data_IF_750773128401
#
_entry.id   IF_750773128401
#
_cell.length_a   1.000
_cell.length_b   1.000
_cell.length_c   1.000
_cell.angle_alpha   90.00
_cell.angle_beta   90.00
_cell.angle_gamma   90.00
#
_symmetry.space_group_name_H-M   'P 1'
#
loop_
_entity.id
_entity.type
_entity.pdbx_description
1 polymer ?
#
# COMPACT_ATOMS: atom_id res chain seq x y z
N UNK A 1 29.21 8.70 0.72
CA UNK A 1 28.01 7.87 0.01
C UNK A 1 28.38 6.37 0.08
N UNK A 2 27.43 5.79 0.92
CA UNK A 2 27.30 4.36 1.86
C UNK A 2 26.65 3.22 1.41
N UNK A 3 25.16 4.07 0.45
CA UNK A 3 24.71 3.48 -0.61
C UNK A 3 24.13 3.97 -2.05
N UNK A 4 24.03 3.00 -2.42
CA UNK A 4 23.59 3.80 -4.08
C UNK A 4 21.49 3.75 -4.16
N UNK A 5 20.92 4.56 -4.21
CA UNK A 5 19.89 4.94 -4.34
C UNK A 5 18.92 4.95 -5.91
N UNK A 6 17.64 4.26 -5.87
CA UNK A 6 17.17 5.17 -6.71
C UNK A 6 15.85 5.95 -6.86
N UNK A 7 15.59 6.96 -7.50
CA UNK A 7 14.50 7.78 -7.50
C UNK A 7 13.38 7.36 -8.28
N UNK A 8 12.05 7.04 -8.11
CA UNK A 8 10.95 6.26 -8.69
C UNK A 8 9.58 7.60 -9.07
N UNK A 9 9.40 8.32 -8.19
CA UNK A 9 8.60 9.09 -8.47
C UNK A 9 7.49 8.51 -7.42
N UNK A 10 6.44 9.76 -7.69
CA UNK A 10 5.49 9.36 -7.19
C UNK A 10 4.34 8.77 -7.65
N UNK A 11 3.81 7.41 -6.89
CA UNK A 11 2.71 6.63 -7.30
C UNK A 11 1.79 5.58 -5.93
N UNK A 12 0.75 5.79 -5.78
CA UNK A 12 0.18 4.84 -5.03
C UNK A 12 0.46 3.41 -4.93
N UNK A 13 0.80 2.63 -3.72
CA UNK A 13 0.92 0.72 -3.78
C UNK A 13 -0.04 0.02 -2.99
N UNK A 14 -0.89 0.93 -1.92
CA UNK A 14 -2.00 0.53 -1.46
C UNK A 14 -3.55 1.33 -1.89
N UNK A 15 -4.45 0.49 -2.06
CA UNK A 15 -5.78 0.93 -2.76
C UNK A 15 -6.82 0.52 -1.97
N UNK A 16 -7.62 0.93 -1.45
CA UNK A 16 -8.95 0.76 -0.92
C UNK A 16 -10.19 0.74 -2.30
N UNK A 17 -10.20 -0.38 -3.42
CA UNK A 17 -11.67 -0.76 -4.15
C UNK A 17 -12.80 -0.75 -3.65
N UNK A 18 -13.81 -0.55 -4.16
CA UNK A 18 -15.15 -0.54 -3.54
C UNK A 18 -16.15 -0.82 -5.26
N UNK A 19 -16.69 -1.94 -4.66
CA UNK A 19 -17.76 -2.48 -6.07
C UNK A 19 -19.11 -1.27 -5.82
N UNK A 20 -18.61 -0.25 -7.24
CA UNK A 20 -20.24 0.18 -7.15
C UNK A 20 -21.13 -0.39 -7.58
N UNK A 21 -21.03 -0.89 -8.69
CA UNK A 21 -22.46 -2.25 -9.19
C UNK A 21 -23.34 -2.51 -7.81
N UNK A 22 -22.24 -2.68 -6.89
CA UNK A 22 -23.38 -3.15 -5.32
C UNK A 22 -23.38 -2.62 -5.01
N UNK A 23 -22.93 -0.62 -4.73
CA UNK A 23 -23.68 0.53 -4.13
C UNK A 23 -24.77 0.49 -4.68
N UNK A 24 -25.14 0.70 -6.54
CA UNK A 24 -25.94 1.05 -6.92
C UNK A 24 -27.41 0.03 -7.09
N UNK A 25 -27.22 -1.10 -6.50
CA UNK A 25 -27.90 -2.18 -6.31
C UNK A 25 -28.41 -2.22 -4.89
N UNK A 26 -27.64 -1.86 -4.00
CA UNK A 26 -28.41 -1.36 -2.46
C UNK A 26 -28.68 -0.14 -2.88
N UNK A 27 -28.75 1.00 -3.30
CA UNK A 27 -29.20 2.22 -3.33
C UNK A 27 -28.15 2.94 -2.26
N UNK A 28 -26.91 2.32 -1.93
CA UNK A 28 -26.20 2.93 -1.07
C UNK A 28 -25.06 3.62 -1.57
N UNK A 29 -25.05 5.46 -0.63
CA UNK A 29 -23.71 5.77 -1.55
C UNK A 29 -22.17 5.57 -1.24
N UNK A 30 -21.45 5.64 -1.90
CA UNK A 30 -19.95 5.89 -1.12
C UNK A 30 -19.46 5.95 0.20
N UNK A 31 -18.55 5.41 1.07
CA UNK A 31 -18.69 5.76 2.29
C UNK A 31 -17.65 6.89 2.50
N UNK A 32 -18.24 7.98 3.54
CA UNK A 32 -17.29 8.90 3.79
C UNK A 32 -16.29 9.14 5.37
N UNK A 33 -16.89 8.06 6.24
CA UNK A 33 -16.16 7.82 7.48
C UNK A 33 -16.42 6.35 7.66
N UNK A 34 -15.58 6.08 8.56
CA UNK A 34 -15.36 4.59 9.13
C UNK A 34 -16.67 4.06 9.62
N UNK A 35 -17.55 4.47 10.21
CA UNK A 35 -18.72 3.81 10.62
C UNK A 35 -19.89 3.46 9.33
N UNK A 36 -19.57 4.47 8.33
CA UNK A 36 -20.10 4.24 6.99
C UNK A 36 -19.98 3.18 6.67
N UNK A 37 -18.43 2.77 6.23
CA UNK A 37 -17.56 1.84 6.19
C UNK A 37 -17.95 0.64 6.48
N UNK A 38 -18.24 0.76 7.81
CA UNK A 38 -18.66 -0.25 8.04
C UNK A 38 -19.81 -1.02 7.89
N UNK A 39 -21.09 -0.18 8.03
CA UNK A 39 -21.89 -0.41 7.69
C UNK A 39 -22.43 -0.80 6.43
N UNK A 40 -21.37 0.24 5.04
CA UNK A 40 -21.65 -0.87 4.16
C UNK A 40 -21.01 -1.99 3.58
N UNK A 41 -19.87 -2.56 4.72
CA UNK A 41 -19.04 -3.75 4.74
C UNK A 41 -20.23 -4.65 5.01
N UNK A 42 -21.30 -4.28 5.85
CA UNK A 42 -22.37 -5.29 6.81
C UNK A 42 -23.07 -5.45 5.37
N UNK A 43 -23.40 -4.27 5.04
CA UNK A 43 -24.88 -4.95 4.27
C UNK A 43 -24.23 -5.40 2.41
N UNK A 44 -23.27 -5.23 2.39
CA UNK A 44 -22.14 -6.05 1.11
C UNK A 44 -22.10 -7.40 1.62
N UNK A 45 -21.65 -7.83 3.14
CA UNK A 45 -22.00 -9.62 3.53
C UNK A 45 -23.18 -10.03 3.65
N UNK A 46 -24.19 -9.34 4.09
CA UNK A 46 -25.25 -9.72 4.27
C UNK A 46 -26.98 -9.32 3.17
N UNK A 47 -26.89 -8.64 2.57
CA UNK A 47 -28.12 -7.98 1.62
C UNK A 47 -28.46 -8.62 0.38
N UNK A 48 -27.52 -9.87 0.06
CA UNK A 48 -26.66 -11.04 -1.13
C UNK A 48 -26.41 -9.69 -2.62
N UNK A 49 -25.56 -8.86 -2.50
CA UNK A 49 -25.50 -7.75 -3.65
C UNK A 49 -25.31 -8.21 -5.19
N UNK A 50 -24.32 -9.41 -5.05
CA UNK A 50 -24.05 -10.40 -6.30
C UNK A 50 -25.83 -11.07 -6.89
N UNK A 51 -26.62 -11.50 -5.99
CA UNK A 51 -27.86 -11.73 -6.12
C UNK A 51 -28.37 -13.22 -6.73
N UNK A 52 -27.05 -14.17 -6.07
CA UNK A 52 -27.50 -15.27 -5.82
C UNK A 52 -28.14 -16.24 -5.23
N UNK A 53 -28.97 -15.42 -4.25
CA UNK A 53 -28.91 -16.05 -3.23
C UNK A 53 -28.87 -17.12 -2.16
N UNK A 54 -27.29 -16.95 -1.85
CA UNK A 54 -26.55 -17.40 -0.97
C UNK A 54 -25.56 -16.52 -0.23
N UNK A 55 -25.39 -16.60 0.52
CA UNK A 55 -24.82 -15.76 2.22
C UNK A 55 -23.07 -15.94 1.78
N UNK A 56 -22.86 -15.99 0.66
CA UNK A 56 -21.65 -16.35 0.49
C UNK A 56 -20.68 -14.92 0.30
N UNK A 57 -21.02 -13.98 0.27
CA UNK A 57 -20.39 -12.36 0.10
C UNK A 57 -19.61 -12.36 1.59
N UNK A 58 -19.05 -11.44 1.11
CA UNK A 58 -18.03 -10.61 2.11
C UNK A 58 -17.87 -9.09 1.84
N UNK A 59 -18.21 -8.31 2.87
CA UNK A 59 -18.60 -7.05 2.88
C UNK A 59 -16.65 -6.51 2.84
N UNK A 60 -15.33 -7.09 3.00
CA UNK A 60 -13.84 -6.34 3.20
C UNK A 60 -13.32 -7.27 3.36
N UNK A 61 -11.89 -7.66 2.83
CA UNK A 61 -11.04 -8.33 2.92
C UNK A 61 -9.98 -7.98 4.08
N UNK A 62 -9.89 -9.36 4.76
CA UNK A 62 -9.27 -8.55 6.50
C UNK A 62 -7.37 -9.38 6.48
N UNK A 63 -7.16 -10.16 5.84
CA UNK A 63 -5.75 -10.83 4.74
C UNK A 63 -4.83 -9.85 4.17
N UNK A 64 -3.96 -9.98 3.71
CA UNK A 64 -2.90 -9.48 2.80
C UNK A 64 -2.64 -8.35 3.32
N UNK A 65 -2.61 -7.30 2.66
CA UNK A 65 -2.47 -5.49 2.75
C UNK A 65 -4.13 -4.82 3.53
N UNK A 66 -4.90 -5.48 3.57
CA UNK A 66 -6.00 -5.09 4.25
C UNK A 66 -5.80 -4.56 5.84
N UNK A 67 -5.46 -5.30 6.73
CA UNK A 67 -5.17 -4.66 8.03
C UNK A 67 -4.24 -3.39 8.00
N UNK A 68 -3.18 -2.91 7.37
CA UNK A 68 -2.63 -2.05 6.78
C UNK A 68 -3.30 -0.79 6.40
N UNK A 69 -4.19 -1.26 5.49
CA UNK A 69 -5.09 -0.09 4.92
C UNK A 69 -5.74 0.14 5.94
N UNK A 70 -6.71 -0.68 6.63
CA UNK A 70 -7.60 -0.06 7.68
C UNK A 70 -6.52 0.14 8.83
N UNK A 71 -5.34 0.02 9.14
CA UNK A 71 -4.58 1.24 9.96
C UNK A 71 -4.62 2.47 9.82
N UNK A 72 -4.26 2.39 8.52
CA UNK A 72 -4.24 3.83 7.88
C UNK A 72 -5.53 4.90 8.16
N UNK A 73 -6.52 4.26 8.25
CA UNK A 73 -7.96 4.99 8.19
C UNK A 73 -7.74 5.31 9.72
N UNK A 74 -7.35 5.10 10.74
CA UNK A 74 -7.16 5.22 12.06
C UNK A 74 -5.64 5.71 12.48
N UNK A 75 -5.08 6.05 11.19
CA UNK A 75 -3.71 6.69 11.93
C UNK A 75 -2.69 5.33 12.85
N UNK A 76 -2.82 4.43 12.72
CA UNK A 76 -2.62 3.32 13.92
C UNK A 76 -1.17 2.92 13.23
N UNK A 77 -0.29 3.86 13.44
CA UNK A 77 1.29 3.22 12.86
C UNK A 77 2.28 2.92 13.95
N UNK A 78 1.69 2.46 14.68
CA UNK A 78 2.44 1.85 16.40
C UNK A 78 3.26 3.44 16.74
N UNK A 79 3.92 4.19 16.14
CA UNK A 79 4.39 4.97 16.44
C UNK A 79 3.59 6.43 15.64
N UNK A 80 3.91 7.48 16.86
CA UNK A 80 3.70 9.03 16.59
C UNK A 80 4.48 9.89 16.91
N UNK A 81 4.42 11.67 16.93
CA UNK A 81 5.34 12.23 17.43
C UNK A 81 4.36 13.20 17.52
N UNK A 82 4.65 12.99 19.43
CA UNK A 82 3.50 14.06 20.58
C UNK A 82 5.04 14.32 20.99
N UNK A 83 4.51 16.11 21.33
CA UNK A 83 5.24 16.99 22.25
C UNK A 83 6.66 16.88 21.81
N UNK A 84 7.31 16.69 20.17
CA UNK A 84 8.44 16.85 19.69
C UNK A 84 9.26 15.12 20.86
N UNK A 85 8.53 14.31 20.97
CA UNK A 85 9.41 12.87 20.78
C UNK A 85 8.41 11.70 20.04
N UNK A 86 9.17 10.56 19.99
CA UNK A 86 8.49 9.90 19.12
C UNK A 86 8.35 8.74 19.95
N UNK A 87 6.25 8.64 19.87
CA UNK A 87 5.91 7.75 21.37
C UNK A 87 5.29 6.51 21.13
N UNK A 88 5.18 5.33 21.44
CA UNK A 88 4.35 4.76 21.29
C UNK A 88 2.68 4.33 20.89
N UNK A 89 1.55 4.80 20.41
CA UNK A 89 0.73 4.80 20.38
C UNK A 89 -0.54 3.81 20.75
N UNK A 90 -1.34 3.57 21.57
CA UNK A 90 -2.19 2.62 22.29
C UNK A 90 -3.74 3.26 21.69
N UNK A 91 -4.07 4.49 21.57
CA UNK A 91 -5.32 4.92 21.41
C UNK A 91 -5.84 4.70 20.18
N UNK A 92 -4.96 5.08 19.20
CA UNK A 92 -5.71 4.96 17.59
C UNK A 92 -5.31 3.10 17.61
N UNK A 93 -4.70 2.88 18.25
CA UNK A 93 -4.60 0.73 18.10
C UNK A 93 -6.02 0.04 18.49
N UNK A 94 -6.31 0.90 19.72
CA UNK A 94 -7.51 0.53 20.29
C UNK A 94 -8.80 0.85 19.24
N UNK A 95 -8.99 1.96 18.96
CA UNK A 95 -9.97 1.98 17.48
C UNK A 95 -9.64 0.87 16.60
N UNK A 96 -8.78 1.04 16.13
CA UNK A 96 -8.47 0.40 14.92
C UNK A 96 -8.89 -1.18 15.14
N UNK A 97 -8.24 -1.30 16.12
CA UNK A 97 -8.39 -3.05 16.67
C UNK A 97 -10.67 -3.16 16.97
N UNK A 98 -11.02 -2.25 17.63
CA UNK A 98 -12.29 -2.08 17.37
C UNK A 98 -13.22 -2.23 16.16
N UNK A 99 -12.56 -1.30 15.24
CA UNK A 99 -13.05 -1.44 13.86
C UNK A 99 -13.12 -2.94 13.33
N UNK A 100 -12.11 -3.81 13.46
CA UNK A 100 -11.47 -4.58 13.04
C UNK A 100 -12.64 -6.12 13.56
N UNK A 101 -13.01 -5.85 14.76
CA UNK A 101 -13.56 -6.73 16.06
C UNK A 101 -15.03 -6.56 15.35
N UNK A 102 -15.73 -5.04 15.07
CA UNK A 102 -16.71 -5.24 14.60
C UNK A 102 -17.22 -5.90 12.98
N UNK A 103 -16.09 -6.04 12.27
CA UNK A 103 -16.08 -6.31 11.11
C UNK A 103 -16.60 -7.82 11.04
N UNK A 104 -15.37 -8.60 11.68
CA UNK A 104 -15.45 -9.86 12.71
C UNK A 104 -16.82 -9.97 13.22
N UNK A 105 -17.38 -9.76 14.09
CA UNK A 105 -18.51 -9.92 14.94
C UNK A 105 -19.38 -10.04 13.98
N UNK A 106 -19.89 -9.43 13.39
CA UNK A 106 -20.68 -8.26 12.29
C UNK A 106 -20.78 -9.98 10.82
N UNK A 107 -19.32 -11.15 11.32
CA UNK A 107 -19.68 -11.54 9.80
C UNK A 107 -19.39 -10.97 8.61
N UNK A 108 -18.58 -9.67 8.60
CA UNK A 108 -18.42 -9.13 7.37
C UNK A 108 -16.81 -9.43 6.35
N UNK A 109 -16.40 -10.31 6.93
CA UNK A 109 -14.95 -10.80 6.70
C UNK A 109 -15.37 -11.94 6.71
N UNK A 110 -13.78 -12.80 5.79
CA UNK A 110 -13.97 -14.28 6.00
C UNK A 110 -13.29 -14.82 7.28
N UNK A 111 -14.03 -15.71 8.06
CA UNK A 111 -13.28 -15.67 9.11
C UNK A 111 -11.88 -16.95 9.36
N UNK A 112 -11.64 -17.15 8.74
CA UNK A 112 -10.40 -17.53 8.38
C UNK A 112 -9.53 -16.67 7.47
N UNK A 113 -9.21 -15.65 7.72
CA UNK A 113 -8.76 -14.88 7.20
C UNK A 113 -6.70 -14.81 7.70
N UNK A 114 -7.02 -15.46 8.88
CA UNK A 114 -5.69 -15.14 9.72
C UNK A 114 -5.10 -16.78 9.17
N UNK A 115 -5.57 -17.87 8.49
CA UNK A 115 -4.73 -18.77 7.81
C UNK A 115 -4.06 -18.15 6.30
N UNK A 116 -4.80 -17.05 5.58
CA UNK A 116 -4.90 -16.45 4.13
C UNK A 116 -3.70 -15.13 4.63
N UNK A 117 -2.34 -15.53 5.38
CA UNK A 117 -1.14 -14.78 5.54
C UNK A 117 -0.86 -13.90 4.57
N UNK A 118 -0.73 -14.32 3.20
CA UNK A 118 -0.43 -13.36 1.84
C UNK A 118 -2.07 -12.93 1.28
N UNK A 119 -2.96 -12.96 1.93
CA UNK A 119 -3.92 -12.66 0.79
C UNK A 119 -4.34 -13.33 -0.39
N UNK A 120 -4.22 -14.94 -0.60
CA UNK A 120 -4.09 -14.93 -1.91
C UNK A 120 -5.50 -15.58 -2.21
N UNK A 121 -5.91 -15.98 -0.89
CA UNK A 121 -7.88 -16.62 -0.88
C UNK A 121 -8.64 -15.38 -0.95
N UNK A 122 -8.22 -14.04 -0.50
CA UNK A 122 -9.04 -12.94 -0.83
C UNK A 122 -9.02 -12.47 -2.16
N UNK A 123 -8.13 -12.62 -2.29
CA UNK A 123 -7.78 -12.19 -4.38
C UNK A 123 -8.44 -12.59 -4.72
N UNK A 124 -8.05 -14.25 -4.61
CA UNK A 124 -9.74 -14.99 -5.74
C UNK A 124 -10.69 -15.21 -5.23
N UNK A 125 -11.30 -14.96 -3.85
CA UNK A 125 -12.50 -14.53 -3.84
C UNK A 125 -12.99 -13.22 -4.53
N UNK A 126 -12.14 -12.44 -4.21
CA UNK A 126 -12.46 -11.39 -4.46
C UNK A 126 -12.68 -11.02 -6.38
N UNK A 127 -11.88 -11.94 -7.00
CA UNK A 127 -11.65 -12.05 -8.90
C UNK A 127 -12.73 -12.96 -9.15
N UNK A 128 -13.52 -13.61 -8.04
CA UNK A 128 -14.76 -14.50 -8.47
C UNK A 128 -15.91 -13.39 -7.72
N UNK A 129 -16.23 -11.98 -7.54
CA UNK A 129 -16.75 -11.45 -7.60
C UNK A 129 -17.74 -11.05 -5.92
N UNK A 130 -16.81 -12.08 -5.28
CA UNK A 130 -17.06 -12.06 -3.51
C UNK A 130 -16.75 -11.41 -2.49
N UNK A 131 -16.22 -10.34 -2.51
CA UNK A 131 -15.85 -8.88 -2.27
C UNK A 131 -15.96 -7.77 -2.66
N UNK A 132 -16.98 -6.98 -1.87
CA UNK A 132 -17.39 -5.86 -2.02
C UNK A 132 -16.28 -4.55 -1.58
N UNK A 133 -15.46 -4.71 -0.51
CA UNK A 133 -14.96 -3.44 -0.31
C UNK A 133 -13.40 -4.57 -0.77
N UNK A 134 -12.17 -4.29 -1.45
CA UNK A 134 -11.09 -5.10 -1.40
C UNK A 134 -10.05 -3.90 -1.52
N UNK A 135 -9.05 -4.34 -0.04
CA UNK A 135 -7.60 -3.22 0.10
C UNK A 135 -6.90 -3.89 -0.86
N UNK A 136 -5.79 -3.66 -1.91
CA UNK A 136 -5.32 -4.21 -3.10
C UNK A 136 -4.11 -3.55 -2.83
N UNK A 137 -2.70 -4.22 -3.15
CA UNK A 137 -1.68 -3.42 -3.01
C UNK A 137 -1.20 -4.60 -4.71
N UNK A 138 -0.38 -3.23 -5.06
CA UNK A 138 0.23 -3.51 -6.73
C UNK A 138 0.36 -2.11 -7.07
N UNK A 139 1.30 -2.56 -8.73
CA UNK A 139 1.28 -1.38 -10.07
C UNK A 139 0.29 -1.75 -10.58
N UNK A 140 0.02 -0.64 -11.50
CA UNK A 140 -0.97 -0.34 -12.52
C UNK A 140 -1.33 -1.32 -13.31
N UNK A 141 -0.45 -1.94 -13.51
CA UNK A 141 -0.24 -3.36 -14.48
C UNK A 141 -1.28 -4.42 -13.96
N UNK A 142 -0.85 -4.87 -12.40
CA UNK A 142 -1.49 -5.63 -11.58
C UNK A 142 -2.89 -5.50 -11.30
N UNK A 143 -3.07 -4.23 -11.10
CA UNK A 143 -4.69 -3.36 -11.12
C UNK A 143 -5.18 -4.17 -12.28
N UNK A 144 -4.68 -3.31 -13.52
CA UNK A 144 -5.57 -4.04 -14.47
C UNK A 144 -5.62 -5.30 -14.81
N UNK A 145 -4.90 -6.16 -14.43
CA UNK A 145 -4.73 -7.31 -14.52
C UNK A 145 -6.01 -8.52 -13.61
N UNK A 146 -6.09 -7.70 -12.30
CA UNK A 146 -7.16 -8.15 -11.36
C UNK A 146 -8.50 -8.01 -11.92
N UNK A 147 -8.36 -6.34 -12.71
CA UNK A 147 -10.06 -5.91 -12.59
C UNK A 147 -10.73 -6.71 -13.74
N UNK A 148 -9.30 -6.97 -15.08
CA UNK A 148 -9.92 -7.80 -16.34
C UNK A 148 -10.34 -8.92 -15.80
N UNK A 149 -9.99 -9.86 -14.80
CA UNK A 149 -9.78 -11.27 -14.65
C UNK A 149 -11.57 -11.06 -13.33
N UNK A 150 -11.69 -9.60 -12.38
CA UNK A 150 -13.15 -9.72 -12.18
C UNK A 150 -13.93 -9.63 -13.43
N UNK A 151 -13.66 -8.61 -14.40
CA UNK A 151 -14.49 -8.80 -15.34
C UNK A 151 -15.45 -9.84 -16.49
N UNK A 152 -14.61 -10.94 -16.54
CA UNK A 152 -14.12 -11.96 -17.30
C UNK A 152 -15.26 -13.24 -16.28
N UNK A 153 -15.46 -12.74 -15.09
CA UNK A 153 -15.58 -14.11 -14.31
C UNK A 153 -17.55 -12.68 -14.23
N UNK A 154 -16.88 -11.61 -13.59
CA UNK A 154 -18.64 -10.97 -13.28
C UNK A 154 -18.67 -9.99 -14.30
N UNK A 155 -19.29 -9.83 -15.72
CA UNK A 155 -19.30 -8.78 -16.62
C UNK A 155 -19.87 -7.28 -16.52
N UNK A 156 -20.52 -7.07 -15.24
CA UNK A 156 -21.52 -6.15 -14.71
C UNK A 156 -20.38 -5.70 -13.78
N UNK A 157 -19.10 -6.34 -13.33
CA UNK A 157 -18.48 -5.23 -11.82
C UNK A 157 -17.93 -4.10 -12.65
N UNK A 158 -18.06 -3.34 -11.78
CA UNK A 158 -17.43 -1.99 -11.54
C UNK A 158 -16.81 -1.25 -10.30
N UNK A 159 -15.61 -1.70 -10.13
CA UNK A 159 -14.94 -1.06 -9.28
C UNK A 159 -14.13 0.59 -9.18
N UNK A 160 -14.11 1.24 -8.25
CA UNK A 160 -13.89 2.52 -7.71
C UNK A 160 -12.76 2.58 -6.74
N UNK A 161 -12.02 3.67 -6.80
CA UNK A 161 -10.92 3.59 -5.70
C UNK A 161 -11.63 4.57 -4.97
N UNK A 162 -11.42 5.07 -3.33
CA UNK A 162 -12.18 5.35 -2.62
C UNK A 162 -11.04 5.82 -1.86
N UNK A 163 -11.29 7.50 -1.67
CA UNK A 163 -10.31 8.31 -0.23
C UNK A 163 -10.83 6.98 0.80
N UNK A 164 -9.36 6.94 1.66
CA UNK A 164 -9.55 5.78 2.82
C UNK A 164 -10.83 6.94 4.17
N UNK A 165 -11.82 6.27 4.85
CA UNK A 165 -13.11 7.11 5.04
C UNK A 165 -12.36 8.17 6.56
N UNK A 166 -12.94 9.33 6.51
CA UNK A 166 -12.56 9.60 7.60
C UNK A 166 -12.60 9.12 9.09
N UNK A 167 -11.86 8.97 9.98
CA UNK A 167 -12.07 8.43 11.72
C UNK A 167 -12.10 9.67 12.42
N UNK A 168 -12.35 9.12 13.91
CA UNK A 168 -11.90 10.44 15.27
C UNK A 168 -10.57 10.77 14.66
N UNK A 169 -9.77 10.24 14.56
CA UNK A 169 -8.57 10.82 14.55
C UNK A 169 -7.74 11.38 13.23
N UNK A 170 -8.63 11.76 12.48
CA UNK A 170 -8.45 12.61 11.22
C UNK A 170 -9.01 11.47 9.59
N UNK A 171 -8.18 12.32 8.23
CA UNK A 171 -8.31 11.67 6.57
C UNK A 171 -7.31 11.28 6.63
N UNK A 172 -6.61 10.35 6.27
CA UNK A 172 -5.25 9.79 5.79
C UNK A 172 -5.52 9.20 4.20
N UNK A 173 -4.30 8.89 3.58
CA UNK A 173 -4.43 8.14 2.41
C UNK A 173 -3.48 6.73 2.97
N UNK A 174 -3.57 6.21 1.80
CA UNK A 174 -3.17 4.40 1.66
C UNK A 174 -1.60 4.62 1.47
N UNK A 175 -1.01 3.71 1.61
CA UNK A 175 0.37 3.68 1.13
C UNK A 175 0.66 4.28 -0.14
N UNK A 176 1.74 4.96 0.10
CA UNK A 176 2.56 5.32 -1.98
C UNK A 176 3.95 4.98 -1.79
N UNK A 177 3.82 4.22 -3.06
CA UNK A 177 5.78 3.92 -2.79
C UNK A 177 6.88 5.12 -2.20
N UNK A 178 7.72 4.91 -1.87
CA UNK A 178 8.76 5.96 -1.17
C UNK A 178 9.34 6.41 -2.64
N UNK A 179 9.75 7.69 -2.82
CA UNK A 179 10.06 8.55 -3.88
C UNK A 179 11.68 8.52 -4.05
N UNK A 180 12.39 8.06 -3.02
CA UNK A 180 13.78 7.60 -2.57
C UNK A 180 13.52 6.05 -2.28
N UNK A 181 14.19 5.19 -2.84
CA UNK A 181 15.05 4.51 -2.15
C UNK A 181 16.00 3.47 -2.42
N UNK A 182 16.82 3.31 -1.45
CA UNK A 182 17.90 2.33 -1.16
C UNK A 182 17.70 1.40 -1.63
N UNK A 183 18.83 1.08 -2.91
CA UNK A 183 18.71 -0.02 -3.52
C UNK A 183 20.09 -0.65 -3.51
N UNK A 184 21.09 -0.70 -2.73
CA UNK A 184 21.89 -1.23 -2.39
C UNK A 184 23.53 -0.91 -1.44
N UNK A 185 24.09 -1.45 -0.94
CA UNK A 185 25.32 -1.37 -0.77
C UNK A 185 26.32 -1.88 -1.01
N UNK A 186 27.46 -1.53 -1.28
CA UNK A 186 28.80 -2.49 -2.19
C UNK A 186 29.54 -2.57 -0.21
N UNK A 187 29.55 -4.14 -0.37
CA UNK A 187 30.19 -4.91 0.60
C UNK A 187 31.76 -4.21 0.65
N UNK A 188 31.92 -4.01 2.13
CA UNK A 188 33.63 -3.60 1.71
C UNK A 188 34.44 -4.73 1.99
N UNK A 189 33.80 -6.37 1.55
CA UNK A 189 34.58 -7.12 1.26
C UNK A 189 34.97 -7.42 -0.24
N UNK A 190 34.46 -6.69 -0.95
CA UNK A 190 34.14 -6.76 -2.31
C UNK A 190 35.94 -6.49 -3.30
N UNK A 191 35.80 -7.91 -4.02
CA UNK A 191 37.38 -7.47 -4.48
C UNK A 191 37.48 -6.75 -5.28
N UNK A 192 36.55 -6.37 -5.93
CA UNK A 192 37.45 -5.50 -6.83
C UNK A 192 35.30 -4.23 -7.08
N UNK A 193 35.58 -3.77 -6.04
CA UNK A 193 34.35 -2.46 -5.97
C UNK A 193 34.51 -1.34 -7.45
N UNK A 194 35.63 -0.72 -7.57
CA UNK A 194 35.40 -0.22 -9.06
C UNK A 194 34.67 -0.77 -9.96
N UNK A 195 34.70 -2.34 -10.39
CA UNK A 195 33.72 -2.88 -11.27
C UNK A 195 32.21 -2.78 -11.03
N UNK A 196 31.94 -2.72 -9.70
CA UNK A 196 31.07 -2.88 -9.25
C UNK A 196 30.29 -0.98 -9.40
N UNK A 197 31.04 0.09 -9.22
CA UNK A 197 30.83 1.17 -9.95
C UNK A 197 30.84 1.37 -10.84
N UNK A 198 31.22 0.87 -11.61
CA UNK A 198 31.35 0.76 -13.41
C UNK A 198 29.61 0.68 -14.12
N UNK A 199 29.55 -0.71 -12.91
CA UNK A 199 28.59 -1.45 -13.54
C UNK A 199 26.87 -0.59 -12.92
N UNK A 200 27.34 -0.54 -11.89
CA UNK A 200 26.07 0.63 -11.29
C UNK A 200 26.05 2.39 -12.02
N UNK A 201 27.23 2.71 -12.80
CA UNK A 201 27.14 3.63 -13.60
C UNK A 201 26.71 3.40 -14.89
N UNK A 202 26.51 1.73 -15.59
CA UNK A 202 26.15 1.81 -16.64
C UNK A 202 24.86 1.41 -16.97
N UNK A 203 24.73 0.63 -15.80
CA UNK A 203 22.85 1.00 -15.24
C UNK A 203 22.13 2.17 -15.24
N UNK A 204 23.04 2.97 -14.94
CA UNK A 204 22.15 4.87 -15.10
C UNK A 204 22.41 5.32 -16.51
N UNK A 205 22.92 5.12 -17.10
CA UNK A 205 22.87 5.71 -18.26
C UNK A 205 21.32 5.98 -19.02
N UNK A 206 21.06 7.00 -19.31
CA UNK A 206 19.89 7.06 -19.66
C UNK A 206 19.31 5.67 -21.23
N UNK A 207 20.65 5.84 -21.62
CA UNK A 207 20.09 4.59 -23.15
C UNK A 207 20.04 2.94 -22.62
N UNK A 208 20.68 2.35 -21.27
CA UNK A 208 20.49 1.20 -20.41
C UNK A 208 19.34 1.46 -20.03
N UNK A 209 18.66 2.67 -19.25
CA UNK A 209 17.45 2.54 -18.47
C UNK A 209 16.50 2.21 -19.37
N UNK A 210 16.75 2.94 -20.67
CA UNK A 210 15.38 2.90 -21.90
C UNK A 210 15.32 1.78 -22.49
N UNK A 211 16.52 1.40 -22.85
CA UNK A 211 16.59 -0.07 -23.05
C UNK A 211 15.89 -1.16 -22.32
N UNK A 212 16.29 -1.41 -20.79
CA UNK A 212 15.46 -2.13 -20.52
C UNK A 212 13.61 -1.57 -19.69
N UNK A 213 13.30 -0.12 -20.14
CA UNK A 213 11.98 -0.02 -19.91
C UNK A 213 11.19 0.02 -21.04
N UNK A 214 11.90 0.67 -22.21
CA UNK A 214 10.92 0.35 -23.75
C UNK A 214 11.45 -1.02 -24.61
N UNK A 215 12.55 -1.21 -24.54
CA UNK A 215 12.83 -2.20 -25.51
C UNK A 215 14.16 -1.50 -26.26
N UNK A 216 14.13 -2.30 -27.50
CA UNK A 216 14.81 -1.72 -28.73
C UNK A 216 13.98 -0.85 -29.93
N UNK A 217 14.21 0.27 -29.71
CA UNK A 217 13.64 1.34 -31.00
C UNK A 217 13.33 0.83 -32.47
N UNK A 218 12.36 1.05 -33.11
CA UNK A 218 11.67 0.78 -34.09
C UNK A 218 11.30 -0.91 -33.93
N UNK A 219 11.46 -1.77 -32.45
CA UNK A 219 11.52 -3.09 -32.90
C UNK A 219 10.07 -3.02 -31.43
N UNK A 220 10.52 -2.45 -30.44
CA UNK A 220 9.18 -2.17 -29.14
C UNK A 220 8.60 -1.12 -29.76
N UNK A 221 9.26 -0.26 -29.40
CA UNK A 221 9.31 1.21 -29.34
C UNK A 221 9.58 2.14 -29.92
N UNK A 222 8.68 3.36 -30.05
CA UNK A 222 8.90 4.02 -31.35
C UNK A 222 8.79 5.96 -30.91
N UNK A 223 9.18 7.04 -30.94
CA UNK A 223 9.70 8.11 -30.46
C UNK A 223 7.78 9.12 -31.30
N UNK A 224 7.37 9.42 -30.66
CA UNK A 224 6.38 10.45 -31.20
C UNK A 224 6.08 11.44 -29.88
N UNK A 225 6.26 12.37 -30.45
CA UNK A 225 6.70 13.85 -29.88
C UNK A 225 7.74 14.01 -28.91
N UNK A 226 8.79 13.02 -28.63
CA UNK A 226 9.56 12.95 -28.19
C UNK A 226 9.39 12.19 -26.87
N UNK A 227 8.32 11.69 -26.60
CA UNK A 227 7.90 10.69 -26.07
C UNK A 227 7.92 9.43 -26.57
N UNK A 228 8.63 7.74 -26.05
CA UNK A 228 8.49 6.55 -26.48
C UNK A 228 7.30 5.90 -26.90
N UNK A 229 6.75 5.58 -27.70
CA UNK A 229 5.49 5.00 -27.60
C UNK A 229 5.99 3.02 -27.77
N UNK A 230 5.38 2.45 -26.92
CA UNK A 230 5.27 1.03 -27.88
C UNK A 230 4.02 0.66 -28.99
N UNK A 231 5.01 0.39 -29.74
CA UNK A 231 4.81 -0.27 -30.84
C UNK A 231 3.86 -1.46 -31.14
N UNK A 232 4.56 -2.74 -30.26
CA UNK A 232 3.38 -3.64 -30.12
C UNK A 232 2.87 -4.16 -28.42
N UNK A 233 2.41 -4.33 -27.96
CA UNK A 233 1.97 -4.53 -26.71
C UNK A 233 2.20 -5.90 -26.81
N UNK A 234 1.77 -6.47 -27.27
CA UNK A 234 1.79 -8.33 -27.01
C UNK A 234 3.43 -8.52 -27.29
N UNK A 235 4.34 -8.10 -28.03
CA UNK A 235 5.27 -8.31 -28.37
C UNK A 235 6.32 -7.25 -26.79
N UNK A 236 5.85 -6.54 -26.57
CA UNK A 236 6.70 -5.43 -25.36
C UNK A 236 6.23 -6.05 -24.14
N UNK A 237 5.27 -6.73 -23.99
CA UNK A 237 5.02 -7.95 -22.90
C UNK A 237 5.32 -9.31 -22.60
N UNK A 238 5.81 -9.86 -23.84
CA UNK A 238 6.88 -10.87 -24.01
C UNK A 238 8.02 -10.45 -24.32
N UNK A 239 8.82 -9.66 -24.19
CA UNK A 239 10.02 -9.64 -24.77
C UNK A 239 10.96 -8.71 -24.14
N UNK A 240 10.22 -7.65 -23.44
CA UNK A 240 10.48 -6.89 -22.62
C UNK A 240 9.71 -6.44 -21.51
N UNK A 241 8.56 -6.23 -20.67
CA UNK A 241 8.08 -6.16 -19.47
C UNK A 241 8.83 -6.93 -17.92
N UNK A 242 9.37 -8.06 -18.79
CA UNK A 242 10.06 -8.86 -17.45
C UNK A 242 11.08 -8.23 -17.09
N UNK A 243 12.31 -7.34 -18.30
CA UNK A 243 13.00 -6.92 -17.33
C UNK A 243 13.20 -5.68 -16.36
N UNK A 244 11.92 -5.33 -15.23
CA UNK A 244 11.69 -4.26 -14.30
C UNK A 244 12.85 -4.42 -13.64
N UNK A 245 13.09 -5.68 -13.38
CA UNK A 245 14.16 -6.09 -12.08
C UNK A 245 15.50 -5.52 -12.34
N UNK A 246 15.88 -5.61 -13.81
CA UNK A 246 16.94 -5.14 -13.86
C UNK A 246 17.45 -3.69 -13.94
N UNK A 247 16.29 -2.93 -13.45
CA UNK A 247 15.77 -1.23 -13.12
C UNK A 247 16.12 -0.99 -12.08
N UNK A 248 16.38 -2.21 -11.17
CA UNK A 248 16.74 -1.48 -9.61
C UNK A 248 17.72 -0.81 -8.90
N UNK A 249 18.84 -0.39 -10.00
CA UNK A 249 19.53 0.29 -9.86
C UNK A 249 20.11 1.80 -10.84
N UNK A 250 19.15 1.63 -11.50
CA UNK A 250 19.11 2.72 -12.28
C UNK A 250 17.58 3.70 -12.11
N UNK A 251 18.14 5.22 -11.99
CA UNK A 251 17.03 6.34 -12.10
C UNK A 251 15.74 5.86 -12.67
N UNK A 252 14.05 5.97 -12.16
CA UNK A 252 13.28 5.71 -12.81
C UNK A 252 12.23 6.69 -12.70
N UNK A 253 12.79 8.39 -12.61
CA UNK A 253 12.28 9.62 -12.40
C UNK A 253 11.73 10.27 -13.73
N UNK A 254 12.35 10.09 -14.84
CA UNK A 254 11.72 10.14 -16.06
C UNK A 254 10.86 10.14 -16.89
N UNK A 255 10.00 8.62 -16.55
CA UNK A 255 8.97 8.47 -16.50
C UNK A 255 8.76 7.11 -15.33
N UNK A 256 7.48 7.60 -14.26
CA UNK A 256 7.21 6.40 -13.52
C UNK A 256 7.05 4.91 -14.51
N UNK A 257 6.92 3.72 -13.78
CA UNK A 257 6.26 2.59 -14.44
C UNK A 257 4.62 2.75 -14.30
N UNK A 258 4.12 3.70 -13.18
CA UNK A 258 2.60 4.03 -13.46
C UNK A 258 2.29 4.67 -14.96
N UNK A 259 2.61 5.69 -14.88
CA UNK A 259 2.83 6.46 -16.07
C UNK A 259 3.03 5.72 -17.92
N UNK A 260 3.86 4.91 -17.21
CA UNK A 260 4.49 4.09 -18.57
C UNK A 260 3.56 3.08 -19.05
N UNK A 261 2.80 2.66 -17.85
CA UNK A 261 1.83 1.68 -18.22
C UNK A 261 0.69 2.35 -18.50
N UNK A 262 -0.31 3.62 -18.05
CA UNK A 262 -0.74 3.90 -18.93
C UNK A 262 -0.81 4.76 -20.10
N UNK A 263 0.35 4.95 -20.37
CA UNK A 263 0.63 5.44 -22.11
C UNK A 263 0.69 4.11 -22.83
N UNK A 264 0.76 3.20 -22.38
CA UNK A 264 0.01 1.51 -23.14
C UNK A 264 -0.77 1.27 -23.40
N UNK A 265 -1.64 2.07 -22.42
CA UNK A 265 -3.48 1.96 -22.74
C UNK A 265 -3.87 2.17 -24.12
N UNK A 266 -4.62 1.70 -24.43
CA UNK A 266 -5.38 1.79 -25.91
C UNK A 266 -6.84 2.66 -25.68
N UNK A 267 -7.04 3.93 -25.47
CA UNK A 267 -7.93 4.20 -24.91
C UNK A 267 -8.70 4.63 -25.95
N UNK A 268 -9.37 4.23 -27.12
CA UNK A 268 -10.44 3.49 -27.76
C UNK A 268 -10.96 2.33 -27.38
N UNK A 269 -10.46 1.63 -26.52
CA UNK A 269 -10.78 0.62 -25.96
C UNK A 269 -11.95 1.38 -24.52
N UNK A 270 -12.97 0.47 -24.40
CA UNK A 270 -13.91 1.00 -23.43
C UNK A 270 -12.68 0.78 -21.84
N UNK A 271 -12.79 -0.58 -21.77
CA UNK A 271 -12.10 -1.09 -20.55
C UNK A 271 -10.99 -0.15 -20.41
N UNK A 272 -10.00 -0.37 -21.19
CA UNK A 272 -8.55 0.74 -20.80
C UNK A 272 -8.88 2.27 -20.51
N UNK A 273 -9.61 2.89 -21.05
CA UNK A 273 -10.25 3.94 -20.66
C UNK A 273 -10.85 3.97 -19.35
N UNK A 274 -11.78 3.26 -19.48
CA UNK A 274 -12.12 2.90 -17.32
C UNK A 274 -11.07 2.63 -16.49
N UNK A 275 -10.26 1.92 -17.40
CA UNK A 275 -8.96 1.57 -16.09
C UNK A 275 -8.10 2.66 -15.88
N UNK A 276 -7.59 3.90 -17.18
CA UNK A 276 -6.98 4.69 -16.89
C UNK A 276 -7.33 5.70 -16.28
N UNK A 277 -9.12 6.06 -16.19
CA UNK A 277 -9.92 6.85 -15.46
C UNK A 277 -9.59 6.43 -13.53
N UNK A 278 -9.94 5.24 -13.23
CA UNK A 278 -9.49 4.42 -12.19
C UNK A 278 -8.37 5.07 -11.97
N UNK A 279 -7.32 4.84 -12.40
CA UNK A 279 -5.90 5.20 -11.98
C UNK A 279 -5.47 6.37 -11.87
N UNK A 280 -6.18 7.29 -12.65
CA UNK A 280 -5.96 9.10 -12.49
C UNK A 280 -6.66 9.32 -10.89
N UNK A 281 -8.08 9.08 -10.87
CA UNK A 281 -8.37 9.23 -9.50
C UNK A 281 -8.18 8.55 -8.56
N UNK A 282 -7.25 7.39 -7.99
CA UNK A 282 -6.63 6.70 -7.09
C UNK A 282 -5.08 7.34 -6.70
N UNK A 283 -4.59 8.30 -8.04
CA UNK A 283 -3.51 9.09 -7.71
C UNK A 283 -3.84 10.03 -6.80
N UNK A 284 -5.03 10.71 -7.88
CA UNK A 284 -5.24 12.16 -6.97
C UNK A 284 -5.67 11.68 -5.38
N UNK A 285 -6.51 10.31 -4.94
CA UNK A 285 -7.16 10.34 -4.10
C UNK A 285 -5.39 10.37 -2.87
N UNK A 286 -4.94 9.87 -3.46
CA UNK A 286 -3.36 8.91 -2.02
C UNK A 286 -2.18 9.67 -2.55
N UNK A 287 -2.36 10.61 -3.59
CA UNK A 287 -1.36 11.47 -3.57
C UNK A 287 -1.43 12.84 -3.25
N UNK A 288 -2.09 13.22 -2.06
CA UNK A 288 -3.11 14.37 -1.81
C UNK A 288 -2.61 14.88 -0.07
N UNK A 289 -1.64 15.73 -0.16
CA UNK A 289 -1.80 16.95 1.39
C UNK A 289 -2.83 16.98 2.13
N UNK A 290 -3.77 16.94 1.36
CA UNK A 290 -5.05 17.22 2.31
C UNK A 290 -5.84 16.02 3.09
N UNK A 291 -5.22 14.89 2.29
CA UNK A 291 -5.17 13.72 3.08
C UNK A 291 -3.78 12.86 3.19
N UNK A 292 -2.89 13.46 4.27
CA UNK A 292 -1.68 13.10 4.72
C UNK A 292 -1.64 11.50 4.35
N UNK A 293 -0.12 11.13 4.41
CA UNK A 293 0.42 9.54 4.91
C UNK A 293 -0.40 9.78 6.22
N UNK A 294 -0.61 8.31 6.78
CA UNK A 294 -0.68 8.14 8.21
C UNK A 294 0.26 8.72 9.31
N UNK A 295 1.43 8.19 8.56
CA UNK A 295 2.70 7.92 9.61
C UNK A 295 3.53 9.64 9.35
N UNK A 296 3.72 9.63 10.38
CA UNK A 296 4.64 10.63 10.49
C UNK A 296 5.85 10.85 9.16
N UNK A 297 6.98 9.88 9.23
CA UNK A 297 7.45 9.41 8.20
C UNK A 297 6.67 8.29 7.59
N UNK A 298 7.59 7.91 6.03
CA UNK A 298 7.11 6.22 5.85
C UNK A 298 8.17 5.59 6.35
N UNK A 299 7.15 4.56 6.54
CA UNK A 299 7.86 3.42 7.59
C UNK A 299 8.83 2.90 7.18
N UNK A 300 9.03 3.03 6.16
CA UNK A 300 11.03 2.66 5.21
C UNK A 300 11.86 3.51 5.83
N UNK A 301 11.39 4.67 6.26
CA UNK A 301 12.28 5.87 6.62
C UNK A 301 12.67 5.87 7.98
N UNK A 302 12.03 4.72 9.01
CA UNK A 302 12.03 4.81 9.94
C UNK A 302 13.23 4.17 10.25
N UNK A 303 14.06 4.49 11.17
CA UNK A 303 15.58 4.12 11.76
C UNK A 303 15.88 3.02 11.69
N UNK A 304 16.31 2.24 11.44
CA UNK A 304 16.91 0.74 11.56
C UNK A 304 17.53 0.56 12.89
N UNK A 305 17.06 0.12 13.31
CA UNK A 305 17.11 -0.82 15.24
C UNK A 305 18.44 -1.41 15.00
N UNK A 306 19.28 -1.11 16.48
CA UNK A 306 20.15 -1.85 16.80
C UNK A 306 19.68 -3.65 16.65
N UNK A 307 20.67 -4.66 16.35
CA UNK A 307 19.91 -5.90 16.73
C UNK A 307 19.44 -6.48 17.84
N UNK A 308 20.24 -5.60 19.00
CA UNK A 308 19.66 -6.23 20.44
C UNK A 308 18.08 -5.46 20.81
N UNK A 309 17.82 -4.32 20.48
CA UNK A 309 16.72 -3.92 20.33
C UNK A 309 15.57 -4.25 18.89
N UNK A 310 16.12 -4.56 18.48
CA UNK A 310 15.15 -5.08 16.77
C UNK A 310 14.83 -6.76 18.14
N UNK A 311 15.48 -7.35 18.21
CA UNK A 311 15.32 -8.32 19.17
C UNK A 311 14.03 -8.21 20.21
N UNK A 312 14.08 -7.48 21.03
CA UNK A 312 13.02 -6.76 22.12
C UNK A 312 11.86 -6.82 21.15
N UNK A 313 12.12 -5.09 20.13
CA UNK A 313 11.03 -4.98 19.82
C UNK A 313 10.06 -6.06 18.80
N UNK A 314 10.99 -6.91 18.05
CA UNK A 314 10.33 -8.05 17.12
C UNK A 314 9.38 -9.04 17.89
N UNK A 315 10.30 -9.06 19.18
CA UNK A 315 9.76 -10.27 19.90
C UNK A 315 8.29 -9.85 20.70
N UNK A 316 8.16 -9.03 21.09
CA UNK A 316 7.32 -7.91 21.98
C UNK A 316 6.63 -7.81 20.74
N UNK A 317 6.54 -7.35 19.58
CA UNK A 317 5.37 -7.12 18.52
C UNK A 317 4.91 -8.35 18.44
N UNK A 318 5.12 -9.82 18.17
CA UNK A 318 4.88 -10.77 18.01
C UNK A 318 4.18 -11.40 18.99
N UNK A 319 3.80 -10.40 20.34
CA UNK A 319 3.30 -11.13 21.52
C UNK A 319 1.71 -10.39 21.17
N UNK A 320 1.76 -8.78 21.05
CA UNK A 320 0.95 -8.26 20.57
C UNK A 320 -0.04 -8.72 19.81
N UNK A 321 0.64 -8.82 18.68
CA UNK A 321 -0.23 -9.26 17.65
C UNK A 321 -0.57 -10.65 17.98
N UNK A 322 -0.26 -11.33 18.46
CA UNK A 322 -1.16 -12.43 18.74
C UNK A 322 -2.31 -12.32 19.97
N UNK A 323 -2.12 -11.32 20.63
CA UNK A 323 -2.88 -10.60 21.58
C UNK A 323 -4.17 -10.05 20.92
N UNK A 324 -4.35 -9.04 19.60
CA UNK A 324 -5.20 -8.80 18.83
C UNK A 324 -5.69 -9.47 18.09
N UNK A 325 -5.11 -10.54 17.82
CA UNK A 325 -5.92 -11.73 16.96
C UNK A 325 -6.69 -12.21 18.03
N UNK A 326 -6.34 -13.02 19.19
CA UNK A 326 -7.28 -13.10 20.26
C UNK A 326 -8.52 -12.21 20.58
N UNK A 327 -8.08 -11.01 20.60
CA UNK A 327 -9.74 -10.06 20.85
C UNK A 327 -10.18 -10.23 19.39
N UNK A 328 -9.93 -10.31 18.26
CA UNK A 328 -10.82 -10.34 17.11
C UNK A 328 -11.59 -11.42 17.44
N UNK A 329 -10.82 -12.59 17.46
CA UNK A 329 -11.44 -14.04 17.06
C UNK A 329 -12.43 -14.04 18.69
N UNK A 330 -12.10 -13.38 19.85
CA UNK A 330 -12.93 -13.78 21.29
C UNK A 330 -13.99 -12.62 21.39
N UNK A 331 -14.50 -12.58 20.09
CA UNK A 331 -16.25 -11.86 20.13
C UNK A 331 -16.13 -10.62 21.32
N UNK A 332 -17.00 -10.13 22.37
CA UNK A 332 -17.58 -9.95 23.27
C UNK A 332 -16.71 -10.48 24.62
N UNK A 333 -16.03 -11.63 24.38
CA UNK A 333 -15.20 -11.99 25.70
C UNK A 333 -14.34 -11.63 25.88
N UNK A 334 -14.04 -10.92 24.95
CA UNK A 334 -12.35 -9.76 24.79
C UNK A 334 -12.25 -8.70 24.73
N UNK A 335 -12.90 -7.74 25.12
CA UNK A 335 -12.51 -6.27 24.56
C UNK A 335 -11.86 -5.51 23.97
N UNK A 336 -11.58 -4.87 23.02
CA UNK A 336 -10.53 -3.87 22.95
C UNK A 336 -9.48 -3.16 23.80
N UNK A 337 -10.24 -2.82 24.63
CA UNK A 337 -9.68 -1.87 26.04
C UNK A 337 -8.96 -3.04 26.82
N UNK A 338 -9.96 -4.32 27.09
CA UNK A 338 -8.67 -5.41 27.56
C UNK A 338 -7.66 -6.11 27.09
N UNK A 339 -7.59 -6.07 25.85
CA UNK A 339 -6.39 -6.17 24.66
C UNK A 339 -5.06 -5.02 24.84
N UNK A 340 -5.73 -3.63 24.93
CA UNK A 340 -4.21 -2.90 24.84
C UNK A 340 -3.93 -3.34 26.68
N UNK A 341 -5.05 -3.45 27.22
CA UNK A 341 -4.18 -3.27 28.67
C UNK A 341 -2.90 -4.61 28.66
N UNK A 342 -3.83 -5.73 28.00
CA UNK A 342 -2.46 -6.91 27.80
C UNK A 342 -1.65 -6.85 27.03
N UNK A 343 -1.66 -5.60 25.38
CA UNK A 343 -0.66 -5.35 24.90
C UNK A 343 0.38 -4.59 25.67
N UNK A 344 -0.06 -3.79 26.49
CA UNK A 344 0.94 -2.81 27.21
C UNK A 344 1.47 -3.21 28.03
N UNK A 345 1.31 -4.36 28.90
CA UNK A 345 1.61 -5.18 29.81
C UNK A 345 2.89 -6.18 29.06
N UNK A 346 2.23 -6.89 27.95
CA UNK A 346 3.49 -7.49 27.17
C UNK A 346 4.14 -7.03 26.66
N UNK A 347 3.81 -5.70 26.38
CA UNK A 347 5.17 -4.67 25.64
C UNK A 347 6.17 -4.57 26.86
N UNK A 348 5.88 -3.97 28.13
CA UNK A 348 6.46 -3.73 29.40
C UNK A 348 7.36 -4.68 29.82
N UNK A 349 6.61 -6.66 29.52
CA UNK A 349 7.22 -7.38 30.06
C UNK A 349 8.22 -7.38 29.04
N UNK A 350 8.21 -7.02 27.74
CA UNK A 350 9.18 -7.34 27.00
C UNK A 350 10.04 -6.81 26.43
N UNK A 351 10.30 -5.86 27.52
CA UNK A 351 11.42 -4.61 27.40
C UNK A 351 11.39 -3.35 26.95
N UNK A 352 10.53 -3.51 26.25
CA UNK A 352 9.89 -2.48 25.09
C UNK A 352 10.07 -0.94 25.50
N UNK A 353 10.21 -0.35 27.15
CA UNK A 353 11.14 0.72 26.75
C UNK A 353 12.16 0.96 26.66
N UNK A 354 13.02 0.18 26.55
CA UNK A 354 14.55 0.18 25.61
C UNK A 354 14.18 0.60 24.36
N UNK A 355 13.46 0.46 23.39
CA UNK A 355 13.01 0.20 22.03
C UNK A 355 11.99 1.68 22.01
N UNK A 356 11.74 2.37 23.20
CA UNK A 356 10.73 3.61 23.62
C UNK A 356 12.48 4.65 23.60
N UNK A 357 13.14 4.30 24.36
CA UNK A 357 13.86 4.92 24.62
C UNK A 357 15.37 5.61 23.37
N UNK A 358 15.31 4.27 22.81
CA UNK A 358 16.15 4.46 21.69
C UNK A 358 15.51 5.31 20.60
N UNK A 359 14.32 5.53 19.91
CA UNK A 359 13.92 6.06 19.25
C UNK A 359 13.57 7.19 19.59
N UNK A 360 13.58 7.88 21.33
CA UNK A 360 13.28 9.32 21.69
C UNK A 360 14.87 9.60 21.32
N UNK A 361 16.14 9.12 21.39
CA UNK A 361 17.39 9.56 21.63
C UNK A 361 17.84 9.43 20.18
N UNK A 362 17.28 8.77 19.26
CA UNK A 362 17.69 8.68 17.92
C UNK A 362 17.13 10.03 17.64
N UNK A 363 15.97 10.38 17.70
CA UNK A 363 14.82 11.21 17.09
C UNK A 363 15.68 12.84 17.50
N UNK A 364 15.86 13.13 18.93
CA UNK A 364 16.97 13.69 19.14
C UNK A 364 18.28 14.76 18.73
N UNK A 365 18.17 13.42 18.12
CA UNK A 365 19.95 13.65 17.33
C UNK A 365 19.70 13.21 15.97
N UNK A 366 18.49 13.55 15.37
CA UNK A 366 18.42 13.39 13.86
C UNK A 366 17.38 13.90 13.12
N UNK A 367 16.50 14.51 13.82
CA UNK A 367 15.11 15.07 13.57
C UNK A 367 15.47 16.78 12.55
N UNK A 368 16.44 16.85 12.42
CA UNK A 368 16.75 17.96 11.48
C UNK A 368 17.69 17.34 10.38
N UNK A 369 17.49 16.41 10.16
CA UNK A 369 18.10 15.83 8.89
C UNK A 369 17.16 14.67 8.32
N UNK A 370 15.93 14.31 9.14
CA UNK A 370 14.92 13.31 8.28
C UNK A 370 13.66 13.95 7.77
N UNK A 371 13.54 12.72 7.43
CA UNK A 371 12.32 12.95 6.01
C UNK A 371 10.82 12.78 6.75
N UNK A 372 10.18 14.18 6.65
CA UNK A 372 8.94 13.70 7.29
C UNK A 372 7.99 13.46 6.19
N UNK A 373 6.76 13.14 6.26
CA UNK A 373 5.77 12.99 5.48
C UNK A 373 5.44 14.58 5.16
N UNK A 374 5.39 15.75 5.80
CA UNK A 374 5.43 16.93 5.26
C UNK A 374 6.30 17.38 4.15
N UNK A 375 7.63 16.90 4.62
CA UNK A 375 8.65 17.51 3.19
C UNK A 375 8.89 16.26 1.96
N UNK A 376 7.73 15.24 1.89
CA UNK A 376 7.42 14.43 0.72
C UNK A 376 6.17 15.09 -0.14
N UNK A 377 5.61 16.01 0.37
CA UNK A 377 4.50 16.71 0.12
C UNK A 377 4.97 18.22 -0.84
N UNK A 378 6.08 18.76 -0.45
CA UNK A 378 7.28 19.67 -1.13
C UNK A 378 6.78 19.65 -2.55
N UNK A 379 5.94 21.10 -3.10
CA UNK A 379 5.75 20.72 -4.62
C UNK A 379 7.02 20.69 -5.50
N UNK A 380 8.37 21.29 -4.76
CA UNK A 380 9.50 21.12 -5.44
C UNK A 380 9.94 19.69 -5.49
N UNK A 381 10.19 18.63 -4.61
CA UNK A 381 9.92 17.54 -4.77
C UNK A 381 9.18 16.73 -5.70
N UNK A 382 8.09 17.27 -5.61
CA UNK A 382 6.73 16.58 -6.70
C UNK A 382 7.20 16.86 -8.08
N UNK A 383 7.15 17.95 -7.97
CA UNK A 383 7.76 18.99 -9.49
C UNK A 383 8.70 18.63 -10.32
N UNK A 384 10.24 17.63 -9.32
CA UNK A 384 10.84 17.30 -10.33
C UNK A 384 10.36 15.78 -10.67
N UNK A 385 9.67 15.22 -10.19
CA UNK A 385 8.82 14.04 -10.92
C UNK A 385 7.44 14.10 -11.33
N UNK A 386 6.99 14.81 -11.78
CA UNK A 386 5.65 15.42 -12.47
C UNK A 386 5.64 16.31 -13.59
N UNK A 387 5.54 15.65 -14.61
CA UNK A 387 5.01 16.89 -15.92
C UNK A 387 4.13 15.70 -16.44
#
# INVERSE_FOLDING_TARGET
MYAVGRVQGYFPFTYLFIREDWLDKLELDAPRTTEELLRIAIAFAKQDPDGNGVDDTQGINMSGFAPDVINSMFQNTNWVLEDGEIVRDWERAQAALQFKKALFDADAIDRDYLTDKNGRKAEQDFLKGKIGLYAFAGNAKEIYDAYARLRSNVPEAVIAPIALPASPFGQFSAQFNPPFQLSGVINAKANDPASVIRYIDFMSKEATEATFKYGLEGVHYRMDNGVPVTIDKDKYDKEVSWLGDFRTIGPQYHTTEFEKYKQDLDLNKPFDREVDDLLNEALGLYISPERPYAGFTLDRYMPALPNEIEFIDSNAERAILDIWNRAILGGEAYSAEQAVQDARKAWEDGDGAQVEQWYRDWYKENKDKWVFTEDLYDVRIRSEFGK
#
